data_IF_194026228296
#
_entry.id   IF_194026228296
#
_cell.length_a   1.000
_cell.length_b   1.000
_cell.length_c   1.000
_cell.angle_alpha   90.00
_cell.angle_beta   90.00
_cell.angle_gamma   90.00
#
_symmetry.space_group_name_H-M   'P 1'
#
loop_
_entity.id
_entity.type
_entity.pdbx_description
1 polymer ?
#
# COMPACT_ATOMS: atom_id res chain seq x y z
N UNK A 1 14.56 7.68 -6.74
CA UNK A 1 14.07 8.19 -4.97
C UNK A 1 14.21 6.41 -4.68
N UNK A 2 14.62 6.05 -3.66
CA UNK A 2 14.28 5.03 -3.04
C UNK A 2 12.47 4.97 -2.44
N UNK A 3 11.61 4.52 -3.49
CA UNK A 3 10.15 4.74 -2.69
C UNK A 3 10.01 4.94 -1.65
N UNK A 4 10.84 3.79 -0.57
CA UNK A 4 10.21 3.31 0.58
C UNK A 4 10.43 4.26 2.22
N UNK A 5 11.76 4.94 1.31
CA UNK A 5 12.12 6.41 2.46
C UNK A 5 11.59 7.84 2.62
N UNK A 6 10.41 7.73 1.41
CA UNK A 6 9.71 8.65 2.04
C UNK A 6 8.42 8.83 3.14
N UNK A 7 8.31 9.52 3.89
CA UNK A 7 6.78 9.19 5.04
C UNK A 7 5.61 9.89 4.18
N UNK A 8 4.91 9.08 5.24
CA UNK A 8 3.69 9.22 4.33
C UNK A 8 3.15 10.72 4.92
N UNK A 9 2.62 11.55 4.05
CA UNK A 9 1.95 12.58 3.98
C UNK A 9 0.77 12.70 4.98
N UNK A 10 0.02 13.66 5.41
CA UNK A 10 -1.72 13.45 5.79
C UNK A 10 -2.35 13.20 4.73
N UNK A 11 -2.27 13.03 3.07
CA UNK A 11 -3.10 12.60 2.45
C UNK A 11 -3.48 11.09 1.69
N UNK A 12 -2.23 10.75 2.45
CA UNK A 12 -1.53 9.20 2.17
C UNK A 12 -2.06 8.74 3.10
N UNK A 13 -2.31 8.62 4.35
CA UNK A 13 -2.89 8.55 5.85
C UNK A 13 -4.07 8.71 5.68
N UNK A 14 -4.81 9.73 4.93
CA UNK A 14 -6.43 9.75 5.23
C UNK A 14 -6.89 8.27 3.48
N UNK A 15 -5.97 8.71 2.55
CA UNK A 15 -6.24 7.78 1.54
C UNK A 15 -6.24 6.16 1.91
N UNK A 16 -5.43 5.55 2.71
CA UNK A 16 -5.15 4.70 3.16
C UNK A 16 -5.88 3.93 4.09
N UNK A 17 -6.37 4.97 5.26
CA UNK A 17 -7.81 4.67 5.86
C UNK A 17 -8.96 4.64 5.41
N UNK A 18 -9.15 5.30 4.39
CA UNK A 18 -10.50 4.58 3.45
C UNK A 18 -10.06 3.75 2.83
N UNK A 19 -9.45 3.07 3.03
CA UNK A 19 -9.17 1.67 1.82
C UNK A 19 -9.66 0.77 2.83
N UNK A 20 -9.11 0.85 3.85
CA UNK A 20 -9.53 0.19 5.02
C UNK A 20 -10.50 -0.15 5.69
N UNK A 21 -11.36 1.15 5.83
CA UNK A 21 -12.37 1.42 5.99
C UNK A 21 -13.40 0.73 5.18
N UNK A 22 -13.55 0.64 3.85
CA UNK A 22 -13.92 0.29 2.86
C UNK A 22 -14.07 -1.30 3.39
N UNK A 23 -13.11 -1.86 2.94
CA UNK A 23 -12.59 -2.94 3.16
C UNK A 23 -13.23 -3.52 4.49
N UNK A 24 -13.31 -2.96 5.58
CA UNK A 24 -13.99 -3.10 6.70
C UNK A 24 -15.89 -3.15 6.34
N UNK A 25 -16.04 -2.33 5.67
CA UNK A 25 -17.71 -2.12 5.25
C UNK A 25 -18.28 -3.36 4.47
N UNK A 26 -16.79 -4.10 3.58
CA UNK A 26 -17.47 -4.99 2.79
C UNK A 26 -17.61 -6.06 2.96
N UNK A 27 -16.69 -6.73 4.17
CA UNK A 27 -16.30 -7.52 4.63
C UNK A 27 -15.98 -8.46 5.83
N UNK A 28 -15.57 -7.30 6.67
CA UNK A 28 -15.41 -7.13 8.36
C UNK A 28 -13.40 -7.54 8.40
N UNK A 29 -13.76 -7.82 9.05
CA UNK A 29 -12.20 -8.39 9.57
C UNK A 29 -11.12 -9.17 8.71
N UNK A 30 -12.21 -9.75 8.21
CA UNK A 30 -11.33 -10.77 7.27
C UNK A 30 -10.99 -10.38 5.70
N UNK A 31 -12.03 -9.37 5.44
CA UNK A 31 -11.38 -8.33 4.18
C UNK A 31 -10.34 -7.52 4.49
N UNK A 32 -9.97 -7.14 5.52
CA UNK A 32 -9.17 -6.19 6.32
C UNK A 32 -8.19 -7.03 6.21
N UNK A 33 -7.57 -8.04 6.96
CA UNK A 33 -6.71 -9.12 6.62
C UNK A 33 -5.79 -9.22 5.15
N UNK A 34 -7.12 -9.68 4.79
CA UNK A 34 -6.59 -9.97 3.20
C UNK A 34 -6.10 -8.88 2.45
N UNK A 35 -6.85 -7.49 2.33
CA UNK A 35 -6.17 -5.94 2.29
C UNK A 35 -4.30 -6.13 2.52
N UNK A 36 -4.33 -6.18 3.89
CA UNK A 36 -3.39 -6.00 4.67
C UNK A 36 -2.45 -6.93 3.98
N UNK A 37 -2.42 -7.93 3.91
CA UNK A 37 -1.88 -8.82 2.87
C UNK A 37 -1.05 -8.76 1.82
N UNK A 38 -2.30 -8.32 0.99
CA UNK A 38 -1.88 -7.98 -0.47
C UNK A 38 -0.95 -6.86 -0.69
N UNK A 39 -0.94 -5.99 0.43
CA UNK A 39 -0.33 -4.89 0.63
C UNK A 39 1.15 -5.29 0.67
N UNK A 40 1.13 -6.35 1.47
CA UNK A 40 2.55 -6.60 1.84
C UNK A 40 2.97 -6.93 0.58
N UNK A 41 2.73 -8.12 0.34
CA UNK A 41 2.70 -8.60 -1.28
C UNK A 41 3.70 -8.02 -2.10
N UNK A 42 2.61 -6.59 -1.87
CA UNK A 42 2.66 -5.79 -3.61
C UNK A 42 4.39 -5.05 -2.72
N UNK A 43 4.70 -4.46 -1.65
CA UNK A 43 5.28 -4.36 -1.31
C UNK A 43 7.26 -5.06 -1.41
N UNK A 44 7.23 -6.68 -1.04
CA UNK A 44 8.10 -7.02 -0.99
C UNK A 44 8.20 -6.99 -2.70
N UNK A 45 7.29 -7.42 -3.85
CA UNK A 45 7.48 -7.51 -5.03
C UNK A 45 7.92 -6.05 -5.33
N UNK A 46 7.31 -4.76 -5.29
CA UNK A 46 8.16 -4.02 -5.50
C UNK A 46 9.94 -3.42 -5.27
N UNK A 47 10.06 -4.26 -3.89
CA UNK A 47 11.29 -4.32 -3.81
C UNK A 47 12.24 -5.33 -4.13
N UNK A 48 11.47 -6.36 -4.59
CA UNK A 48 12.67 -7.45 -5.52
C UNK A 48 12.81 -6.79 -7.05
N UNK A 49 11.71 -6.30 -7.46
CA UNK A 49 12.13 -5.42 -9.30
C UNK A 49 12.78 -4.10 -8.84
N UNK A 50 13.89 -3.83 -9.40
CA UNK A 50 14.57 -2.32 -9.45
C UNK A 50 13.78 -1.39 -10.04
N UNK A 51 13.07 -2.09 -11.52
CA UNK A 51 12.71 -1.23 -12.49
C UNK A 51 10.98 -0.74 -12.34
N UNK A 52 10.58 -2.04 -11.26
CA UNK A 52 9.41 -1.30 -10.80
C UNK A 52 9.54 -1.01 -9.50
N UNK A 53 10.48 -0.58 -8.75
CA UNK A 53 10.85 0.88 -8.03
C UNK A 53 10.93 2.00 -8.96
N UNK A 54 11.71 2.01 -9.49
CA UNK A 54 11.60 3.09 -10.88
C UNK A 54 10.63 3.45 -11.32
N UNK A 55 9.90 2.72 -11.99
CA UNK A 55 8.24 3.05 -12.27
C UNK A 55 7.17 3.57 -11.40
N UNK A 56 7.45 3.12 -9.89
CA UNK A 56 6.28 3.75 -9.08
C UNK A 56 6.92 4.84 -8.39
N UNK A 57 8.47 5.27 -8.82
CA UNK A 57 8.90 6.47 -8.24
C UNK A 57 8.81 7.61 -9.22
N UNK A 58 8.50 7.13 -10.52
CA UNK A 58 8.17 8.10 -11.97
C UNK A 58 6.98 9.17 -11.54
N UNK A 59 5.94 8.82 -10.54
CA UNK A 59 5.26 9.68 -10.23
C UNK A 59 5.72 10.90 -9.40
#
# INVERSE_FOLDING_TARGET
MPLFEMPADALDKVYARSVFELAEYRGGEGEVKRLAGELDELVLLARSDERFGEFLSSV
#
